data_IF_386701473751
#
_entry.id   IF_386701473751
#
_cell.length_a   1.000
_cell.length_b   1.000
_cell.length_c   1.000
_cell.angle_alpha   90.00
_cell.angle_beta   90.00
_cell.angle_gamma   90.00
#
_symmetry.space_group_name_H-M   'P 1'
#
loop_
_entity.id
_entity.type
_entity.pdbx_description
1 polymer ?
#
# COMPACT_ATOMS: atom_id res chain seq x y z
N UNK A 1 -20.81 -10.19 10.14
CA UNK A 1 -20.74 -9.13 11.00
C UNK A 1 -19.89 -8.30 10.56
N UNK A 2 -20.31 -7.24 10.42
CA UNK A 2 -19.72 -6.04 10.10
C UNK A 2 -19.42 -5.00 11.51
N UNK A 3 -18.24 -4.82 11.48
CA UNK A 3 -17.24 -3.85 11.96
C UNK A 3 -17.87 -2.95 12.74
N UNK A 4 -18.99 -2.95 14.30
CA UNK A 4 -19.23 -1.56 14.32
C UNK A 4 -18.17 -0.82 14.98
N UNK A 5 -18.01 0.59 14.86
CA UNK A 5 -17.56 1.85 15.21
C UNK A 5 -18.31 1.95 16.76
N UNK A 6 -17.78 1.75 17.60
CA UNK A 6 -18.06 2.18 18.78
C UNK A 6 -18.20 3.63 19.21
N UNK A 7 -17.85 4.04 18.21
CA UNK A 7 -17.65 5.89 18.29
C UNK A 7 -19.06 6.08 18.26
N UNK A 8 -19.80 6.81 19.19
CA UNK A 8 -20.73 8.20 18.70
C UNK A 8 -19.97 9.52 18.01
N UNK A 9 -19.96 9.02 16.21
CA UNK A 9 -19.66 9.84 15.50
C UNK A 9 -20.17 11.37 15.29
N UNK A 10 -19.65 12.38 16.32
CA UNK A 10 -20.38 13.66 15.79
C UNK A 10 -19.62 14.68 15.54
N UNK A 11 -18.24 14.22 15.12
CA UNK A 11 -16.94 14.76 14.79
C UNK A 11 -16.50 14.89 13.57
N UNK A 12 -15.29 15.28 13.24
CA UNK A 12 -14.82 15.82 12.20
C UNK A 12 -15.12 14.84 10.77
N UNK A 13 -15.22 13.44 11.08
CA UNK A 13 -15.11 12.57 10.37
C UNK A 13 -16.44 12.70 9.55
N UNK A 14 -17.57 13.21 10.09
CA UNK A 14 -18.59 12.66 10.17
C UNK A 14 -18.66 13.54 8.85
N UNK A 15 -18.49 15.23 9.35
CA UNK A 15 -18.83 16.17 8.39
C UNK A 15 -17.91 15.52 6.99
N UNK A 16 -16.32 14.95 7.41
CA UNK A 16 -16.06 14.98 5.77
C UNK A 16 -16.67 13.71 5.19
N UNK A 17 -17.40 12.65 5.06
CA UNK A 17 -18.30 11.89 5.03
C UNK A 17 -19.46 12.44 3.92
N UNK A 18 -19.70 13.52 4.78
CA UNK A 18 -21.05 14.60 4.33
C UNK A 18 -20.84 15.12 3.24
N UNK A 19 -19.15 15.93 3.19
CA UNK A 19 -18.98 17.00 1.60
C UNK A 19 -18.41 15.65 1.02
N UNK A 20 -18.14 14.22 1.13
CA UNK A 20 -17.62 13.26 0.13
C UNK A 20 -19.49 13.05 -0.60
N UNK A 21 -20.28 13.20 0.41
CA UNK A 21 -21.35 12.51 -0.15
C UNK A 21 -22.01 13.68 -1.26
N UNK A 22 -21.82 14.76 -0.22
CA UNK A 22 -22.66 16.24 -0.96
C UNK A 22 -21.44 16.49 -2.49
N UNK A 23 -20.63 16.26 -2.74
CA UNK A 23 -19.73 16.37 -3.14
C UNK A 23 -19.46 15.13 -4.80
N UNK A 24 -20.22 14.19 -4.46
CA UNK A 24 -19.99 12.60 -5.12
C UNK A 24 -19.22 12.97 -6.63
N UNK A 25 -20.49 13.50 -7.39
CA UNK A 25 -20.04 14.05 -8.74
C UNK A 25 -18.71 14.58 -9.10
N UNK A 26 -18.90 15.62 -8.15
CA UNK A 26 -17.13 16.20 -8.76
C UNK A 26 -16.58 15.76 -7.94
N UNK A 27 -16.03 14.91 -7.34
CA UNK A 27 -14.98 13.91 -6.75
C UNK A 27 -14.81 13.03 -8.15
N UNK A 28 -15.69 12.44 -8.35
CA UNK A 28 -16.11 11.33 -9.73
C UNK A 28 -15.53 11.90 -10.74
N UNK A 29 -15.54 13.44 -10.81
CA UNK A 29 -15.60 13.97 -12.38
C UNK A 29 -13.87 14.43 -12.26
N UNK A 30 -13.52 14.86 -10.96
CA UNK A 30 -12.31 15.33 -10.83
C UNK A 30 -11.44 14.13 -10.83
N UNK A 31 -11.52 13.09 -10.41
CA UNK A 31 -10.79 11.41 -10.32
C UNK A 31 -10.67 11.44 -11.65
N UNK A 32 -11.69 11.72 -12.42
CA UNK A 32 -11.22 11.00 -14.17
C UNK A 32 -10.35 11.79 -14.87
N UNK A 33 -10.46 13.50 -14.25
CA UNK A 33 -10.09 13.46 -15.27
C UNK A 33 -8.11 13.87 -14.83
N UNK A 34 -8.02 13.31 -13.85
CA UNK A 34 -7.13 13.42 -13.45
C UNK A 34 -6.04 11.98 -14.00
N UNK A 35 -7.25 10.88 -14.60
CA UNK A 35 -6.83 9.70 -14.92
C UNK A 35 -6.68 9.77 -16.37
N UNK A 36 -7.02 10.93 -16.86
CA UNK A 36 -6.33 11.23 -18.26
C UNK A 36 -5.54 11.72 -18.58
N UNK A 37 -4.34 12.61 -17.52
CA UNK A 37 -3.46 13.33 -17.47
C UNK A 37 -2.21 12.40 -16.92
N UNK A 38 -2.76 11.14 -15.79
CA UNK A 38 -1.62 10.33 -15.74
C UNK A 38 -2.38 9.15 -15.66
N UNK A 39 -1.18 8.15 -15.43
CA UNK A 39 -1.08 6.76 -15.79
C UNK A 39 -1.41 5.68 -14.59
N UNK A 40 -2.25 5.26 -13.72
CA UNK A 40 -2.61 4.60 -12.68
C UNK A 40 -1.72 3.16 -12.93
N UNK A 41 -1.16 2.33 -11.89
CA UNK A 41 -0.26 1.65 -11.86
C UNK A 41 -0.83 0.56 -11.96
N UNK A 42 -0.86 -0.27 -12.25
CA UNK A 42 -1.67 -2.18 -12.85
C UNK A 42 -2.61 -2.22 -11.65
N UNK A 43 -1.31 -2.25 -10.07
CA UNK A 43 -2.09 -2.23 -9.16
C UNK A 43 -2.05 -1.93 -7.80
N UNK A 44 -2.32 -1.74 -6.98
CA UNK A 44 -1.97 -1.05 -5.33
C UNK A 44 -2.65 -1.80 -4.24
N UNK A 45 -2.09 -1.59 -2.95
CA UNK A 45 -3.49 -1.60 -1.53
C UNK A 45 -2.92 -0.62 -0.82
N UNK A 46 -3.92 0.14 -0.43
CA UNK A 46 -3.52 1.38 0.52
C UNK A 46 -3.82 1.48 2.06
N UNK A 47 -3.02 0.87 2.86
CA UNK A 47 -3.00 1.28 4.48
C UNK A 47 -3.72 2.14 4.94
N UNK A 48 -5.04 2.61 5.37
CA UNK A 48 -5.70 3.42 5.65
C UNK A 48 -6.01 4.22 7.10
N UNK A 49 -5.78 4.35 7.97
CA UNK A 49 -6.51 4.93 9.18
C UNK A 49 -7.31 6.03 9.52
N UNK A 50 -8.16 5.44 10.42
CA UNK A 50 -9.66 6.41 10.74
C UNK A 50 -9.38 6.55 12.52
N UNK A 51 -9.35 7.49 12.49
CA UNK A 51 -9.18 8.58 13.94
C UNK A 51 -10.29 8.76 14.07
N UNK A 52 -10.98 8.96 13.53
CA UNK A 52 -12.58 9.61 14.26
C UNK A 52 -12.88 10.96 13.91
N UNK A 53 -11.42 11.71 13.73
CA UNK A 53 -11.31 13.15 13.24
C UNK A 53 -10.41 13.13 12.28
N UNK A 54 -9.79 12.51 11.29
CA UNK A 54 -8.87 12.50 10.29
C UNK A 54 -8.98 11.11 9.13
N UNK A 55 -8.99 10.76 8.44
CA UNK A 55 -9.16 9.58 7.10
C UNK A 55 -7.95 10.03 6.29
N UNK A 56 -6.47 9.23 6.88
CA UNK A 56 -5.43 9.43 6.24
C UNK A 56 -5.11 7.94 5.31
N UNK A 57 -3.92 7.82 4.12
CA UNK A 57 -3.48 6.91 3.63
C UNK A 57 -2.06 7.16 4.78
N UNK A 58 -1.32 6.02 5.14
CA UNK A 58 -0.40 5.60 5.77
C UNK A 58 0.49 4.31 5.36
N UNK A 59 0.11 3.83 4.01
CA UNK A 59 1.10 3.22 3.45
C UNK A 59 0.65 2.74 1.72
N UNK A 60 1.45 3.08 0.97
CA UNK A 60 0.77 2.24 -0.11
C UNK A 60 1.84 1.41 -0.90
N UNK A 61 1.24 0.34 -1.30
CA UNK A 61 2.37 -0.78 -1.75
C UNK A 61 1.83 -1.32 -3.41
N UNK A 62 2.91 -0.56 -4.35
CA UNK A 62 3.02 -0.87 -5.33
C UNK A 62 3.09 -2.85 -5.58
N UNK A 63 2.89 -3.51 -4.80
CA UNK A 63 3.08 -4.97 -4.79
C UNK A 63 2.10 -5.67 -3.82
N UNK A 64 1.35 -5.56 -3.78
CA UNK A 64 -0.01 -6.19 -2.62
C UNK A 64 0.35 -7.47 -2.52
N UNK A 65 0.42 -7.74 -1.32
CA UNK A 65 0.67 -9.39 -1.48
C UNK A 65 -0.50 -10.15 -0.48
N UNK A 66 -1.66 -9.48 -0.28
CA UNK A 66 -2.74 -10.12 0.15
C UNK A 66 -3.86 -10.35 -1.01
N UNK A 67 -4.12 -10.65 -2.21
CA UNK A 67 -5.33 -10.77 -2.85
C UNK A 67 -5.88 -12.03 -2.43
N UNK A 68 -5.67 -13.04 -1.84
CA UNK A 68 -6.11 -13.97 -1.18
C UNK A 68 -7.37 -13.64 0.22
N UNK A 69 -6.85 -12.91 0.75
CA UNK A 69 -7.58 -11.85 1.67
C UNK A 69 -9.25 -11.48 1.21
N UNK A 70 -9.12 -11.27 0.36
CA UNK A 70 -10.30 -10.41 -1.07
C UNK A 70 -11.42 -11.12 -0.47
N UNK A 71 -12.87 -10.54 -0.55
CA UNK A 71 -13.59 -11.49 -0.66
C UNK A 71 -13.96 -11.78 -2.29
N UNK A 72 -14.16 -13.31 -2.34
CA UNK A 72 -14.77 -13.91 -3.16
C UNK A 72 -15.84 -13.43 -4.12
N UNK A 73 -16.79 -12.73 -3.41
CA UNK A 73 -18.07 -12.38 -4.01
C UNK A 73 -17.33 -10.82 -4.95
N UNK A 74 -16.57 -10.25 -5.09
CA UNK A 74 -15.76 -9.37 -5.85
C UNK A 74 -14.54 -9.73 -7.00
N UNK A 75 -14.59 -10.77 -6.73
CA UNK A 75 -14.03 -11.28 -8.29
C UNK A 75 -14.19 -10.98 -9.31
N UNK A 76 -15.59 -11.18 -9.71
CA UNK A 76 -16.14 -10.31 -11.45
C UNK A 76 -15.46 -8.97 -11.25
N UNK A 77 -15.72 -8.11 -9.81
CA UNK A 77 -15.40 -6.73 -10.65
C UNK A 77 -13.54 -6.88 -10.44
N UNK A 78 -12.97 -8.01 -9.93
CA UNK A 78 -11.00 -7.69 -9.80
C UNK A 78 -10.82 -8.06 -11.39
N UNK A 79 -11.50 -8.89 -12.00
CA UNK A 79 -11.37 -9.39 -13.31
C UNK A 79 -11.61 -8.19 -13.99
N UNK A 80 -12.89 -7.96 -14.39
CA UNK A 80 -12.82 -6.48 -15.13
C UNK A 80 -11.92 -5.39 -14.89
N UNK A 81 -11.84 -4.92 -13.39
CA UNK A 81 -10.52 -4.02 -13.62
C UNK A 81 -9.29 -4.75 -14.01
N UNK A 82 -8.98 -6.04 -13.55
CA UNK A 82 -7.47 -6.41 -14.91
C UNK A 82 -7.54 -6.56 -15.82
N UNK A 83 -8.27 -6.54 -16.52
CA UNK A 83 -8.73 -6.95 -17.99
C UNK A 83 -8.81 -5.19 -18.49
N UNK A 84 -9.33 -3.99 -17.97
CA UNK A 84 -8.83 -2.83 -17.86
C UNK A 84 -7.68 -2.35 -18.25
N UNK A 85 -6.67 -2.95 -16.74
CA UNK A 85 -5.53 -2.69 -16.72
C UNK A 85 -4.58 -3.43 -17.98
N UNK A 86 -4.76 -4.82 -18.47
CA UNK A 86 -4.13 -5.18 -19.86
C UNK A 86 -4.37 -4.49 -20.46
N UNK A 87 -5.49 -4.32 -21.37
CA UNK A 87 -6.11 -3.49 -22.25
C UNK A 87 -5.15 -2.04 -22.64
N UNK A 88 -4.44 -1.25 -21.40
CA UNK A 88 -4.04 -0.50 -21.65
C UNK A 88 -2.49 -0.52 -21.68
N UNK A 89 -1.73 -1.25 -20.77
CA UNK A 89 -0.51 -1.97 -21.00
C UNK A 89 -0.63 -2.88 -22.09
N UNK A 90 -0.69 -4.07 -22.30
CA UNK A 90 -0.54 -4.61 -23.46
C UNK A 90 -1.71 -5.52 -23.57
N UNK A 91 -2.46 -4.75 -24.90
CA UNK A 91 -3.80 -5.29 -25.42
C UNK A 91 -4.02 -6.66 -26.26
N UNK A 92 -2.45 -6.58 -26.83
CA UNK A 92 -2.22 -8.11 -27.25
C UNK A 92 -1.71 -8.85 -26.76
N UNK A 93 -1.37 -9.34 -25.80
CA UNK A 93 -0.96 -10.11 -24.38
C UNK A 93 -1.64 -11.15 -24.57
N UNK A 94 -0.76 -12.54 -24.85
CA UNK A 94 -1.17 -13.46 -24.76
C UNK A 94 -0.91 -14.64 -23.36
N UNK A 95 0.26 -13.96 -23.17
CA UNK A 95 1.04 -14.71 -22.15
C UNK A 95 1.92 -13.65 -21.23
N UNK A 96 1.53 -14.08 -19.79
CA UNK A 96 1.64 -13.27 -18.81
C UNK A 96 2.71 -13.77 -17.61
N UNK A 97 3.66 -13.26 -17.91
CA UNK A 97 4.83 -14.08 -16.52
C UNK A 97 4.59 -13.54 -15.09
N UNK A 98 4.07 -14.29 -14.08
CA UNK A 98 4.13 -13.85 -12.72
C UNK A 98 5.48 -13.50 -11.68
N UNK A 99 5.99 -12.98 -11.19
CA UNK A 99 7.63 -13.20 -10.59
C UNK A 99 7.04 -13.34 -9.14
N UNK A 100 7.20 -13.67 -8.24
CA UNK A 100 6.60 -13.52 -6.99
C UNK A 100 7.69 -13.45 -5.87
N UNK A 101 7.19 -13.13 -4.80
CA UNK A 101 8.63 -13.07 -3.58
C UNK A 101 8.84 -13.81 -3.65
N UNK A 102 10.02 -14.47 -3.11
CA UNK A 102 11.35 -15.39 -3.12
C UNK A 102 10.88 -16.70 -1.41
N UNK A 103 9.33 -16.07 -0.98
CA UNK A 103 8.81 -16.66 0.04
C UNK A 103 8.32 -18.20 -0.70
N UNK A 104 9.16 -19.06 -0.22
CA UNK A 104 8.36 -20.59 -0.40
C UNK A 104 7.70 -21.39 1.11
N UNK A 105 7.87 -20.83 2.26
CA UNK A 105 7.42 -21.28 3.40
C UNK A 105 6.23 -20.52 4.02
N UNK A 106 5.96 -19.33 3.83
CA UNK A 106 4.45 -18.10 3.67
C UNK A 106 3.55 -18.74 3.14
N UNK A 107 2.84 -19.48 3.55
CA UNK A 107 1.38 -20.64 3.32
C UNK A 107 0.54 -19.35 2.36
N UNK A 108 0.21 -18.13 3.72
CA UNK A 108 -0.31 -16.99 3.07
C UNK A 108 -0.15 -16.02 1.85
N UNK A 109 1.43 -16.16 1.96
CA UNK A 109 2.01 -15.45 0.45
C UNK A 109 1.99 -16.20 -0.67
N UNK A 110 1.89 -17.79 -0.51
CA UNK A 110 1.30 -18.52 -2.02
C UNK A 110 0.41 -18.45 -2.34
N UNK A 111 -0.86 -18.71 -1.32
CA UNK A 111 -2.12 -18.64 -1.49
C UNK A 111 -2.18 -16.89 -2.14
N UNK A 112 -1.84 -16.06 -1.59
CA UNK A 112 -1.94 -14.57 -2.79
C UNK A 112 -1.29 -15.07 -4.22
N UNK A 113 -0.01 -15.51 -4.11
CA UNK A 113 0.36 -15.88 -5.56
C UNK A 113 -0.72 -16.56 -6.26
N UNK A 114 -1.31 -17.29 -5.78
CA UNK A 114 -2.36 -18.70 -6.17
C UNK A 114 -3.26 -17.87 -6.63
N UNK A 115 -4.39 -16.94 -5.65
CA UNK A 115 -5.29 -16.36 -6.03
C UNK A 115 -4.96 -15.34 -7.24
N UNK A 116 -3.79 -14.35 -7.20
CA UNK A 116 -3.36 -13.30 -8.42
C UNK A 116 -3.76 -14.35 -9.81
N UNK A 117 -2.83 -15.39 -9.84
CA UNK A 117 -2.53 -15.58 -10.93
C UNK A 117 -4.15 -16.23 -11.57
N UNK A 118 -4.86 -16.57 -10.56
CA UNK A 118 -5.86 -17.09 -10.93
C UNK A 118 -6.94 -16.60 -11.55
N UNK A 119 -6.83 -15.17 -10.67
CA UNK A 119 -7.75 -13.71 -11.36
C UNK A 119 -7.33 -13.29 -12.63
N UNK A 120 -5.59 -13.33 -12.87
CA UNK A 120 -5.39 -12.83 -14.15
C UNK A 120 -5.49 -14.08 -15.35
N UNK A 121 -6.11 -15.45 -14.71
CA UNK A 121 -6.35 -16.33 -16.25
C UNK A 121 -7.37 -15.80 -16.14
N UNK A 122 -8.19 -15.52 -15.65
CA UNK A 122 -9.86 -15.45 -16.13
C UNK A 122 -9.92 -14.02 -17.14
N UNK A 123 -8.68 -13.12 -17.45
CA UNK A 123 -8.61 -11.95 -18.28
C UNK A 123 -8.45 -12.66 -19.31
N UNK A 124 -8.18 -13.93 -19.84
CA UNK A 124 -8.11 -14.55 -20.83
C UNK A 124 -6.08 -14.52 -21.13
N UNK A 125 -5.44 -13.91 -20.37
CA UNK A 125 -4.23 -14.54 -20.03
C UNK A 125 -3.72 -16.29 -19.78
N UNK A 126 -2.53 -16.51 -20.67
CA UNK A 126 -2.07 -17.76 -19.80
C UNK A 126 -0.61 -17.09 -19.23
N UNK A 127 -1.20 -17.58 -17.74
CA UNK A 127 -0.33 -17.34 -16.98
C UNK A 127 0.15 -18.28 -16.23
N UNK A 128 1.93 -18.23 -16.04
CA UNK A 128 2.66 -18.62 -15.14
C UNK A 128 3.65 -18.20 -14.31
N UNK A 129 4.63 -18.82 -13.72
CA UNK A 129 4.72 -18.24 -12.64
C UNK A 129 6.25 -18.57 -12.12
N UNK A 130 6.89 -17.28 -12.26
CA UNK A 130 9.25 -17.87 -13.14
C UNK A 130 9.49 -17.13 -11.35
N UNK A 131 10.18 -18.21 -11.00
CA UNK A 131 11.28 -18.14 -9.63
C UNK A 131 12.21 -17.27 -9.58
N UNK A 132 12.22 -16.34 -9.03
CA UNK A 132 14.14 -15.68 -8.82
C UNK A 132 14.50 -16.48 -7.73
N UNK A 133 14.29 -18.10 -7.32
CA UNK A 133 15.32 -18.39 -6.47
C UNK A 133 16.19 -19.78 -7.44
N UNK A 134 17.70 -19.73 -6.73
CA UNK A 134 18.50 -20.07 -7.79
C UNK A 134 18.36 -21.75 -7.58
N UNK A 135 17.79 -22.17 -6.29
CA UNK A 135 17.23 -23.28 -6.16
C UNK A 135 16.04 -23.78 -6.59
N UNK A 136 15.71 -23.15 -7.47
CA UNK A 136 14.28 -23.75 -8.33
C UNK A 136 15.10 -24.00 -9.61
N UNK A 137 15.10 -25.24 -10.09
CA UNK A 137 16.01 -25.92 -11.53
C UNK A 137 15.06 -26.22 -12.24
N UNK A 138 13.63 -27.04 -11.50
CA UNK A 138 12.77 -27.52 -12.84
C UNK A 138 11.63 -26.82 -11.98
N UNK A 139 10.16 -27.22 -12.73
CA UNK A 139 8.91 -26.78 -12.40
C UNK A 139 8.74 -27.45 -11.02
N UNK A 140 8.77 -26.74 -10.36
CA UNK A 140 8.52 -27.45 -8.60
C UNK A 140 6.84 -26.73 -8.10
N UNK A 141 6.34 -28.25 -8.19
CA UNK A 141 5.06 -27.84 -7.61
C UNK A 141 4.66 -28.22 -5.80
N UNK A 142 4.18 -26.72 -5.17
CA UNK A 142 4.08 -26.31 -3.80
C UNK A 142 2.32 -26.62 -3.45
N UNK A 143 2.36 -27.38 -2.89
CA UNK A 143 0.49 -27.64 -2.07
C UNK A 143 0.45 -26.44 -1.06
N UNK A 144 -0.50 -25.81 -1.01
CA UNK A 144 -1.20 -24.71 -0.21
C UNK A 144 -1.59 -25.86 0.56
N UNK A 145 -2.11 -24.73 1.95
CA UNK A 145 -2.68 -24.73 3.25
C UNK A 145 -4.32 -24.41 3.03
N UNK A 146 -4.73 -24.14 1.98
CA UNK A 146 -5.68 -24.40 1.57
C UNK A 146 -6.34 -25.44 0.15
N UNK A 147 -5.47 -26.32 -0.05
CA UNK A 147 -5.57 -27.39 -0.99
C UNK A 147 -5.65 -27.35 -2.62
N UNK A 148 -4.78 -26.14 -2.40
CA UNK A 148 -4.44 -25.31 -4.22
C UNK A 148 -3.57 -25.69 -4.84
N UNK A 149 -2.61 -25.64 -5.91
CA UNK A 149 -1.39 -26.25 -5.92
C UNK A 149 -1.07 -24.87 -6.73
N UNK A 150 0.18 -24.58 -5.70
CA UNK A 150 1.31 -23.50 -7.20
C UNK A 150 2.63 -24.16 -7.65
N UNK A 151 2.55 -24.07 -8.83
CA UNK A 151 4.11 -24.36 -9.90
C UNK A 151 4.82 -23.17 -9.77
N UNK A 152 5.83 -23.34 -9.22
CA UNK A 152 7.10 -22.30 -9.62
C UNK A 152 8.53 -22.87 -10.58
N UNK A 153 8.43 -21.82 -11.37
CA UNK A 153 9.53 -22.20 -12.82
C UNK A 153 10.24 -21.40 -12.72
N UNK A 154 11.68 -22.07 -13.11
CA UNK A 154 13.05 -21.39 -13.41
C UNK A 154 12.32 -20.20 -14.55
N UNK A 155 13.22 -19.26 -14.13
CA UNK A 155 13.34 -18.06 -14.97
C UNK A 155 14.22 -18.97 -15.65
N UNK A 156 13.75 -17.99 -17.55
CA UNK A 156 15.36 -17.98 -18.44
C UNK A 156 15.38 -16.99 -19.57
N UNK A 157 16.37 -16.71 -19.64
CA UNK A 157 16.66 -15.49 -21.17
C UNK A 157 16.62 -16.38 -22.44
N UNK A 158 15.66 -15.70 -23.18
CA UNK A 158 15.01 -16.27 -24.50
C UNK A 158 15.47 -15.25 -25.57
N UNK A 159 15.68 -15.98 -26.74
CA UNK A 159 15.60 -15.25 -28.43
C UNK A 159 17.40 -14.85 -28.49
N UNK A 160 17.74 -14.29 -29.36
CA UNK A 160 19.55 -14.08 -29.92
C UNK A 160 20.00 -13.20 -28.20
N UNK A 161 20.93 -13.07 -27.83
CA UNK A 161 21.36 -12.31 -27.16
C UNK A 161 20.55 -12.20 -25.70
N UNK A 162 19.71 -12.99 -25.45
CA UNK A 162 19.34 -13.31 -23.72
C UNK A 162 18.30 -12.52 -23.40
N UNK A 163 17.56 -11.10 -24.38
CA UNK A 163 17.24 -9.91 -24.14
C UNK A 163 15.41 -9.86 -23.98
N UNK A 164 14.94 -11.24 -23.67
CA UNK A 164 13.48 -11.52 -23.11
C UNK A 164 13.96 -12.76 -22.39
N UNK A 165 12.85 -12.39 -21.36
CA UNK A 165 12.20 -13.56 -20.15
C UNK A 165 11.05 -14.48 -20.54
N UNK A 166 11.57 -15.33 -20.06
CA UNK A 166 10.49 -16.08 -19.88
C UNK A 166 10.53 -17.91 -19.21
N UNK A 167 9.49 -18.63 -20.16
CA UNK A 167 10.21 -20.15 -18.76
C UNK A 167 10.54 -20.91 -20.30
N UNK A 168 10.71 -22.62 -20.05
CA UNK A 168 10.44 -23.53 -21.01
C UNK A 168 9.04 -23.31 -21.93
N UNK A 169 9.29 -22.88 -23.03
CA UNK A 169 8.29 -23.21 -24.07
C UNK A 169 7.28 -21.95 -23.47
N UNK A 170 7.25 -20.95 -23.01
CA UNK A 170 6.86 -20.11 -22.87
C UNK A 170 7.74 -18.41 -22.74
N UNK A 171 7.58 -17.81 -23.77
CA UNK A 171 7.57 -16.35 -24.42
C UNK A 171 6.71 -15.52 -23.70
N UNK A 172 6.47 -14.85 -22.97
CA UNK A 172 5.69 -13.60 -22.18
C UNK A 172 5.59 -12.05 -23.05
N UNK A 173 4.23 -12.06 -23.05
CA UNK A 173 4.23 -10.44 -23.33
C UNK A 173 4.85 -9.05 -22.66
N UNK A 174 3.85 -9.18 -21.01
CA UNK A 174 4.39 -8.71 -20.12
C UNK A 174 4.55 -9.63 -18.82
N UNK A 175 5.24 -9.08 -18.00
CA UNK A 175 5.92 -9.57 -16.60
C UNK A 175 5.29 -8.91 -15.80
N UNK A 176 4.69 -9.56 -15.04
CA UNK A 176 4.23 -8.51 -13.68
C UNK A 176 5.05 -9.01 -12.51
N UNK A 177 5.99 -8.24 -11.67
CA UNK A 177 6.24 -8.68 -10.28
C UNK A 177 5.44 -8.46 -9.19
N UNK A 178 5.23 -9.66 -8.81
CA UNK A 178 5.14 -9.01 -7.12
C UNK A 178 5.76 -9.63 -6.16
N UNK A 179 6.73 -9.38 -6.47
CA UNK A 179 8.09 -9.06 -5.66
C UNK A 179 8.66 -7.68 -6.10
N UNK A 180 8.76 -6.50 -4.50
CA UNK A 180 8.85 -5.80 -4.72
C UNK A 180 10.67 -5.42 -4.59
N UNK A 181 11.20 -6.27 -5.12
CA UNK A 181 12.82 -5.95 -5.32
C UNK A 181 13.83 -5.03 -4.42
N UNK A 182 13.09 -5.49 -2.60
CA UNK A 182 13.77 -4.62 -1.95
C UNK A 182 15.02 -4.86 -1.76
N UNK A 183 15.78 -6.05 -2.00
CA UNK A 183 17.20 -6.36 -2.26
C UNK A 183 17.76 -5.91 -3.28
N UNK A 184 17.33 -5.28 -4.62
CA UNK A 184 17.77 -4.80 -5.92
C UNK A 184 17.39 -5.47 -6.89
N UNK A 185 17.66 -5.38 -8.49
CA UNK A 185 17.19 -5.56 -9.28
C UNK A 185 18.16 -6.60 -9.67
N UNK A 186 17.66 -8.30 -9.65
CA UNK A 186 18.67 -9.34 -10.35
C UNK A 186 18.91 -8.96 -11.81
N UNK A 187 20.32 -9.20 -12.25
CA UNK A 187 20.54 -9.30 -13.36
C UNK A 187 19.45 -10.17 -14.55
N UNK A 188 19.42 -11.11 -14.13
CA UNK A 188 18.17 -11.86 -15.14
C UNK A 188 16.86 -10.79 -15.52
N UNK A 189 16.93 -9.66 -14.76
CA UNK A 189 15.43 -9.10 -15.20
C UNK A 189 15.75 -7.80 -15.62
N UNK A 190 17.08 -7.32 -15.84
CA UNK A 190 17.53 -6.14 -16.43
C UNK A 190 17.54 -5.92 -17.78
N UNK A 191 17.18 -5.02 -18.60
CA UNK A 191 17.64 -5.22 -19.75
C UNK A 191 17.00 -5.91 -20.67
N UNK A 192 15.82 -6.14 -19.87
CA UNK A 192 14.91 -6.60 -21.44
C UNK A 192 14.18 -5.79 -22.46
N UNK A 193 13.95 -6.21 -23.60
CA UNK A 193 13.10 -5.48 -24.90
C UNK A 193 11.97 -6.14 -25.02
N UNK A 194 11.08 -5.40 -25.71
CA UNK A 194 9.83 -6.03 -25.93
C UNK A 194 8.80 -6.09 -24.90
N UNK A 195 9.75 -6.59 -23.56
CA UNK A 195 8.39 -6.92 -22.60
C UNK A 195 8.65 -5.92 -21.90
N UNK A 196 6.78 -5.74 -21.48
CA UNK A 196 6.44 -4.64 -20.10
C UNK A 196 6.85 -5.55 -19.05
N UNK A 197 7.29 -4.38 -18.13
CA UNK A 197 7.93 -5.14 -16.72
C UNK A 197 7.19 -3.98 -15.62
N UNK A 198 5.91 -4.74 -14.73
CA UNK A 198 5.01 -4.18 -14.15
C UNK A 198 5.35 -4.28 -12.92
N UNK A 199 4.96 -3.46 -12.00
CA UNK A 199 5.51 -2.08 -12.08
C UNK A 199 6.70 -1.82 -12.93
N UNK A 200 7.31 -0.59 -13.39
CA UNK A 200 8.87 -0.77 -13.89
C UNK A 200 9.36 -1.06 -12.99
N UNK A 201 11.08 -1.00 -12.93
CA UNK A 201 12.10 -1.57 -12.27
C UNK A 201 12.17 0.18 -10.90
N UNK A 202 11.54 1.23 -11.19
CA UNK A 202 12.06 2.17 -10.50
C UNK A 202 11.22 2.08 -9.39
N UNK A 203 10.10 1.48 -9.57
CA UNK A 203 9.33 1.50 -8.40
C UNK A 203 9.68 0.52 -7.28
N UNK A 204 10.80 -0.22 -7.72
CA UNK A 204 11.32 -1.37 -6.52
C UNK A 204 11.88 -0.80 -5.61
N UNK A 205 11.68 -0.91 -4.35
CA UNK A 205 12.08 -0.67 -2.83
C UNK A 205 13.65 -0.07 -2.74
N UNK A 206 14.56 -0.55 -3.64
CA UNK A 206 16.16 -0.50 -3.76
C UNK A 206 16.10 0.94 -4.30
N UNK A 207 14.94 1.45 -5.07
CA UNK A 207 15.40 3.18 -5.44
C UNK A 207 13.86 3.85 -4.86
N UNK A 208 13.11 3.41 -4.81
CA UNK A 208 11.48 3.93 -4.20
C UNK A 208 11.71 4.31 -2.91
N UNK A 209 11.35 5.78 -2.41
CA UNK A 209 11.26 6.28 -0.95
C UNK A 209 9.66 7.08 -0.58
N UNK A 210 9.43 6.28 0.66
CA UNK A 210 8.30 7.02 0.89
C UNK A 210 7.89 8.44 1.09
N UNK A 211 8.93 8.95 1.22
CA UNK A 211 8.95 10.86 1.23
C UNK A 211 8.54 11.42 -0.03
N UNK A 212 9.11 11.06 -0.95
CA UNK A 212 8.79 11.15 -2.34
C UNK A 212 7.38 10.78 -2.67
N UNK A 213 6.49 9.66 -2.45
CA UNK A 213 5.24 9.36 -2.62
C UNK A 213 4.19 10.38 -1.61
N UNK A 214 4.88 10.04 -0.46
CA UNK A 214 4.36 11.47 0.38
C UNK A 214 4.28 13.02 0.39
N UNK A 215 4.91 13.32 -0.81
CA UNK A 215 5.35 14.79 -1.13
C UNK A 215 4.59 14.74 -2.52
N UNK A 216 4.10 13.26 -2.95
CA UNK A 216 3.30 13.85 -4.48
C UNK A 216 1.89 13.55 -3.75
N UNK A 217 1.87 13.17 -2.54
CA UNK A 217 0.40 13.16 -1.85
C UNK A 217 -0.18 14.28 -1.61
N UNK A 218 0.84 15.25 -1.04
CA UNK A 218 0.71 16.28 -0.64
C UNK A 218 0.20 17.04 -1.71
N UNK A 219 0.43 16.89 -3.01
CA UNK A 219 0.03 17.99 -3.80
C UNK A 219 -1.52 17.29 -4.28
N UNK A 220 -1.49 15.88 -4.29
CA UNK A 220 -2.74 15.85 -4.88
C UNK A 220 -3.91 15.76 -3.99
N UNK A 221 -3.33 16.40 -2.56
CA UNK A 221 -4.52 16.18 -1.39
C UNK A 221 -4.97 17.81 -1.50
N UNK A 222 -3.58 18.49 -1.77
CA UNK A 222 -4.12 20.25 -1.74
C UNK A 222 -5.00 20.39 -2.85
N UNK A 223 -4.32 19.99 -4.25
CA UNK A 223 -5.65 20.16 -4.94
C UNK A 223 -6.52 19.27 -4.82
N UNK A 224 -7.08 18.31 -4.06
CA UNK A 224 -8.25 17.79 -4.33
C UNK A 224 -9.20 18.38 -3.16
N UNK A 225 -8.46 19.18 -2.22
CA UNK A 225 -9.33 19.44 -0.65
C UNK A 225 -9.53 21.00 -1.23
N UNK A 226 -9.11 21.76 -2.69
CA UNK A 226 -9.54 23.02 -2.97
C UNK A 226 -10.76 22.38 -3.53
N UNK A 227 -10.79 21.76 -4.60
CA UNK A 227 -11.99 20.99 -5.35
C UNK A 227 -13.32 21.22 -4.43
N UNK A 228 -12.90 20.54 -3.64
CA UNK A 228 -14.32 20.48 -2.47
C UNK A 228 -14.46 21.20 -1.37
N UNK A 229 -13.46 21.78 -0.74
CA UNK A 229 -13.82 23.10 -0.18
C UNK A 229 -13.62 22.23 1.40
N UNK A 230 -12.20 21.25 1.48
CA UNK A 230 -12.05 20.43 2.98
C UNK A 230 -11.04 21.44 3.39
N UNK A 231 -10.80 21.01 4.59
CA UNK A 231 -9.33 21.22 5.59
C UNK A 231 -8.42 20.14 5.13
N UNK A 232 -7.64 20.46 3.97
CA UNK A 232 -6.01 19.00 3.46
C UNK A 232 -5.78 18.45 4.78
N UNK A 233 -5.71 18.78 5.80
CA UNK A 233 -4.98 18.26 7.06
C UNK A 233 -5.76 16.77 7.59
N UNK A 234 -7.51 17.13 7.92
CA UNK A 234 -8.47 15.78 7.86
C UNK A 234 -7.84 14.87 6.77
N UNK A 235 -7.12 14.42 5.66
CA UNK A 235 -6.82 13.28 4.76
C UNK A 235 -5.43 13.34 4.72
N UNK A 236 -4.76 14.44 5.33
CA UNK A 236 -2.97 14.18 4.58
C UNK A 236 -2.41 14.55 5.72
N UNK A 237 -1.60 13.37 5.96
CA UNK A 237 -0.67 13.29 7.67
C UNK A 237 0.58 14.36 6.83
N UNK A 238 0.75 15.38 8.13
CA UNK A 238 2.61 15.75 8.12
C UNK A 238 3.31 14.98 8.23
N UNK A 239 4.38 15.00 7.57
CA UNK A 239 5.48 14.56 7.56
C UNK A 239 7.23 15.38 7.14
N UNK A 240 8.50 14.60 7.89
CA UNK A 240 9.47 15.66 7.79
C UNK A 240 10.57 13.89 7.53
N UNK A 241 11.40 14.84 7.20
CA UNK A 241 12.53 13.41 6.51
C UNK A 241 14.22 13.75 7.15
N UNK A 242 15.03 12.73 7.85
CA UNK A 242 16.20 12.92 8.08
C UNK A 242 17.16 11.37 7.12
N UNK A 243 17.77 12.06 6.93
CA UNK A 243 19.11 11.56 5.97
C UNK A 243 19.93 11.22 6.63
N UNK A 244 21.08 10.53 6.30
CA UNK A 244 22.91 10.27 7.12
C UNK A 244 22.02 9.38 8.38
N UNK A 245 21.35 8.60 8.52
CA UNK A 245 21.12 7.75 9.88
C UNK A 245 21.65 6.45 9.58
N UNK A 246 23.09 6.54 10.96
CA UNK A 246 22.93 5.59 11.17
C UNK A 246 22.83 5.04 12.94
N UNK A 247 21.80 4.20 12.99
CA UNK A 247 21.11 3.83 14.47
C UNK A 247 22.39 2.84 15.25
N UNK A 248 23.42 2.00 14.83
CA UNK A 248 24.33 1.44 15.48
C UNK A 248 25.34 2.71 15.85
N UNK A 249 25.77 3.60 15.22
CA UNK A 249 26.57 4.71 15.48
C UNK A 249 25.72 5.93 16.03
N UNK A 250 24.77 5.92 16.07
CA UNK A 250 24.18 6.91 16.81
C UNK A 250 24.37 8.49 16.15
N UNK A 251 24.48 7.97 14.87
CA UNK A 251 24.80 9.36 14.09
C UNK A 251 23.29 9.65 13.34
N UNK A 252 23.18 11.25 13.02
CA UNK A 252 21.68 11.64 12.67
C UNK A 252 20.27 11.31 13.63
N UNK A 253 21.01 11.78 15.09
CA UNK A 253 20.20 11.48 16.22
C UNK A 253 19.34 12.87 16.34
N UNK A 254 20.44 14.09 16.56
CA UNK A 254 20.16 15.38 16.65
C UNK A 254 19.51 15.50 14.93
N UNK A 255 19.35 15.16 13.82
CA UNK A 255 18.15 15.51 13.10
C UNK A 255 16.90 14.89 13.44
N UNK A 256 16.84 13.83 13.69
CA UNK A 256 15.26 12.66 14.44
C UNK A 256 15.03 13.66 15.69
N UNK A 257 15.23 14.39 16.31
CA UNK A 257 15.19 14.88 17.86
C UNK A 257 14.16 15.94 17.11
N UNK A 258 15.03 16.47 16.19
CA UNK A 258 14.61 18.22 16.03
C UNK A 258 13.31 18.42 15.11
N UNK A 259 13.14 16.76 14.12
CA UNK A 259 12.23 16.85 13.47
C UNK A 259 11.16 16.02 13.84
N UNK A 260 11.07 15.37 14.84
CA UNK A 260 10.27 14.91 15.59
C UNK A 260 9.43 15.96 16.67
N UNK A 261 10.18 16.67 17.08
CA UNK A 261 9.93 18.22 18.16
C UNK A 261 9.02 19.05 17.11
N UNK A 262 9.46 19.34 15.76
CA UNK A 262 8.96 20.55 15.21
C UNK A 262 7.39 19.63 14.66
N UNK A 263 7.48 18.37 14.31
CA UNK A 263 6.56 17.98 13.51
C UNK A 263 4.77 17.71 14.93
N UNK A 264 5.69 17.19 16.16
CA UNK A 264 5.31 17.62 17.83
C UNK A 264 4.48 18.09 17.72
N UNK A 265 5.01 19.70 17.60
CA UNK A 265 4.54 21.10 17.68
C UNK A 265 3.60 21.29 16.76
N UNK A 266 3.90 21.05 15.51
CA UNK A 266 2.52 21.55 14.30
C UNK A 266 1.40 20.42 14.27
N UNK A 267 1.31 19.58 14.99
CA UNK A 267 0.45 18.33 15.64
C UNK A 267 -0.49 18.99 16.36
N UNK A 268 0.23 19.18 17.61
CA UNK A 268 -0.15 20.39 18.77
C UNK A 268 -1.26 21.00 18.30
N UNK A 269 -0.60 22.07 17.59
CA UNK A 269 -1.51 23.22 16.95
C UNK A 269 -2.51 22.47 16.17
N UNK A 270 -2.74 21.57 15.00
CA UNK A 270 -3.78 21.74 14.61
C UNK A 270 -4.81 20.53 14.88
N UNK A 271 -4.28 19.79 16.34
CA UNK A 271 -5.26 19.12 17.34
C UNK A 271 -5.76 20.29 18.33
N UNK A 272 -5.02 21.68 18.71
CA UNK A 272 -6.05 22.74 19.24
C UNK A 272 -7.33 23.36 18.80
N UNK A 273 -6.70 23.57 17.47
CA UNK A 273 -7.49 23.87 16.15
C UNK A 273 -9.00 23.22 15.76
N UNK A 274 -8.71 21.83 16.10
CA UNK A 274 -10.00 20.97 16.03
C UNK A 274 -10.35 20.13 17.23
N UNK A 275 -10.17 21.03 18.46
CA UNK A 275 -10.75 20.49 19.91
C UNK A 275 -10.46 19.35 20.26
N UNK A 276 -9.40 18.60 19.59
CA UNK A 276 -9.02 17.15 20.15
C UNK A 276 -7.92 16.92 21.41
N UNK A 277 -8.20 16.72 21.71
CA UNK A 277 -7.83 16.15 23.73
C UNK A 277 -6.79 15.22 23.48
N UNK A 278 -6.81 14.06 22.30
CA UNK A 278 -5.73 13.26 22.67
C UNK A 278 -4.38 13.31 22.41
N UNK A 279 -3.28 12.54 22.64
CA UNK A 279 -1.75 12.63 22.78
C UNK A 279 -1.32 12.42 21.13
N UNK A 280 -0.66 14.03 20.87
CA UNK A 280 -0.19 13.83 19.46
C UNK A 280 0.69 12.59 19.55
N UNK A 281 1.33 12.09 18.36
CA UNK A 281 2.59 11.09 18.30
C UNK A 281 3.49 11.12 16.83
N UNK A 282 4.03 10.28 16.90
CA UNK A 282 4.67 10.22 15.46
C UNK A 282 5.21 9.04 15.03
N UNK A 283 5.31 8.67 13.80
CA UNK A 283 5.98 7.31 13.13
C UNK A 283 7.07 7.57 13.13
N UNK A 284 7.82 7.40 13.40
CA UNK A 284 9.45 6.95 12.63
C UNK A 284 9.56 6.24 11.76
N UNK A 285 10.08 5.83 10.40
CA UNK A 285 9.99 4.45 9.65
C UNK A 285 11.10 4.73 8.74
N UNK A 286 11.34 3.55 8.28
CA UNK A 286 12.64 3.77 7.44
C UNK A 286 11.96 4.04 5.95
N UNK A 287 12.64 4.93 5.17
CA UNK A 287 12.57 5.77 4.08
C UNK A 287 12.51 4.81 2.56
N UNK A 288 13.08 3.91 3.10
CA UNK A 288 13.01 2.87 1.96
C UNK A 288 12.80 1.25 2.78
N UNK A 289 11.93 0.35 2.48
CA UNK A 289 11.87 -0.86 3.37
C UNK A 289 9.91 -0.95 3.01
N UNK A 290 9.66 -1.98 3.85
CA UNK A 290 8.30 -2.80 3.62
C UNK A 290 8.23 -3.81 4.68
N UNK A 291 6.78 -4.58 4.65
CA UNK A 291 6.27 -5.70 5.92
C UNK A 291 6.47 -4.80 7.37
N UNK A 292 6.24 -3.21 7.53
CA UNK A 292 6.13 -2.25 8.55
C UNK A 292 7.59 -2.51 9.69
N UNK A 293 8.51 -3.19 8.87
CA UNK A 293 9.91 -3.30 9.33
C UNK A 293 10.78 -1.54 9.46
N UNK A 294 11.33 -1.49 10.84
CA UNK A 294 11.92 -0.43 10.87
C UNK A 294 11.03 1.03 11.48
N UNK A 295 9.73 0.38 12.17
CA UNK A 295 8.75 1.33 12.41
C UNK A 295 8.93 1.51 13.80
N UNK A 296 8.58 2.91 15.01
CA UNK A 296 8.29 3.11 16.10
C UNK A 296 7.58 4.10 16.17
N UNK A 297 6.63 4.33 17.61
CA UNK A 297 6.01 5.38 18.00
C UNK A 297 6.71 6.36 18.75
N UNK A 298 6.55 7.73 18.68
CA UNK A 298 7.18 8.34 19.33
C UNK A 298 6.36 9.27 20.01
N UNK A 299 6.45 9.99 20.79
CA UNK A 299 5.26 10.76 21.74
C UNK A 299 6.43 12.21 22.09
N UNK A 300 6.88 11.89 22.81
CA UNK A 300 8.65 13.33 23.16
C UNK A 300 9.62 12.84 22.46
N UNK A 301 10.59 14.00 21.59
CA UNK A 301 11.71 14.05 21.18
C UNK A 301 12.68 13.33 22.27
N UNK A 302 12.66 13.32 23.21
CA UNK A 302 13.92 12.83 24.21
C UNK A 302 13.52 10.72 23.72
N UNK A 303 12.70 10.19 23.62
CA UNK A 303 12.49 9.31 23.24
C UNK A 303 13.21 8.21 22.04
N UNK A 304 14.04 9.46 21.19
CA UNK A 304 14.92 9.03 19.89
C UNK A 304 16.38 9.29 20.52
N UNK A 305 15.93 10.14 21.40
CA UNK A 305 17.87 10.14 22.16
C UNK A 305 18.14 9.07 22.41
N UNK A 306 17.38 8.51 23.51
CA UNK A 306 17.88 7.38 24.54
C UNK A 306 17.08 6.18 23.97
N UNK A 307 17.38 5.64 22.52
CA UNK A 307 17.27 4.16 22.12
C UNK A 307 17.92 2.99 22.80
N UNK A 308 17.04 2.18 23.22
CA UNK A 308 17.74 1.06 23.44
C UNK A 308 18.45 0.24 22.81
N UNK A 309 19.04 -0.65 23.25
CA UNK A 309 19.30 -1.66 22.33
C UNK A 309 18.50 -2.21 21.16
N UNK A 310 17.41 -2.79 21.99
CA UNK A 310 16.83 -3.41 21.09
C UNK A 310 16.03 -2.73 19.98
N UNK A 311 15.55 -1.36 20.12
CA UNK A 311 14.99 -0.40 19.48
C UNK A 311 16.06 0.00 18.43
N UNK A 312 17.19 0.13 18.99
CA UNK A 312 18.37 0.42 17.67
C UNK A 312 18.81 -1.29 16.84
N UNK A 313 18.52 -1.72 17.34
CA UNK A 313 18.59 -2.96 16.19
C UNK A 313 16.97 -3.27 15.41
N UNK A 314 16.36 -2.88 15.86
CA UNK A 314 14.43 -2.59 15.15
C UNK A 314 14.91 -1.50 14.07
N UNK A 315 15.61 -0.38 14.36
CA UNK A 315 15.25 0.84 13.44
C UNK A 315 16.42 0.33 12.79
N UNK A 316 17.93 -0.27 12.65
CA UNK A 316 18.78 -0.42 11.68
C UNK A 316 18.80 -1.15 10.32
N UNK A 317 18.11 -2.29 10.46
CA UNK A 317 17.53 -2.76 9.00
C UNK A 317 16.19 -3.18 8.85
N UNK A 318 16.05 -3.26 7.66
CA UNK A 318 14.81 -3.46 6.92
C UNK A 318 14.76 -5.41 6.30
N UNK A 319 14.12 -5.19 5.46
CA UNK A 319 14.34 -6.12 4.69
C UNK A 319 15.35 -7.14 4.01
N UNK A 320 15.52 -8.21 3.93
CA UNK A 320 16.92 -8.53 3.40
C UNK A 320 18.66 -8.26 4.57
N UNK A 321 18.37 -7.38 5.61
CA UNK A 321 19.24 -6.93 6.29
C UNK A 321 19.82 -6.10 5.78
N UNK A 322 19.31 -4.83 4.90
CA UNK A 322 19.73 -3.79 4.46
C UNK A 322 19.58 -3.02 5.40
N UNK A 323 20.49 -1.88 5.65
CA UNK A 323 21.08 -0.90 6.93
C UNK A 323 20.36 0.59 6.37
N UNK A 324 19.29 0.82 6.89
CA UNK A 324 18.88 2.16 7.14
C UNK A 324 19.41 3.42 7.50
N UNK A 325 19.24 4.33 6.02
CA UNK A 325 20.13 5.69 6.10
C UNK A 325 19.37 6.57 5.78
N UNK A 326 18.04 6.34 5.63
CA UNK A 326 17.40 7.32 5.36
C UNK A 326 15.87 7.07 6.20
N UNK A 327 15.00 8.25 6.78
CA UNK A 327 13.71 7.75 7.73
C UNK A 327 12.68 8.73 7.69
N UNK A 328 11.99 8.77 7.63
CA UNK A 328 11.08 9.37 7.38
C UNK A 328 10.02 9.57 8.78
N UNK A 329 9.64 10.69 9.42
CA UNK A 329 9.07 10.79 11.02
C UNK A 329 7.44 11.28 10.12
N UNK A 330 6.87 10.78 10.49
CA UNK A 330 4.87 10.82 9.88
C UNK A 330 4.05 11.64 11.01
N UNK A 331 3.40 12.02 10.93
CA UNK A 331 1.87 12.24 11.51
C UNK A 331 1.60 11.00 12.19
N UNK A 332 1.36 10.75 13.19
CA UNK A 332 0.85 9.56 13.83
C UNK A 332 -0.58 9.80 13.75
N UNK A 333 -1.27 8.44 13.05
CA UNK A 333 -2.97 8.84 12.90
C UNK A 333 -3.23 7.57 13.74
N UNK A 334 -4.31 7.90 14.94
CA UNK A 334 -4.75 6.71 15.74
C UNK A 334 -6.00 6.23 14.69
N UNK A 335 -6.37 4.61 14.85
CA UNK A 335 -7.60 4.30 14.52
C UNK A 335 -8.00 4.05 15.93
N UNK A 336 -9.52 3.98 15.29
CA UNK A 336 -10.41 3.69 16.40
C UNK A 336 -11.98 2.60 15.99
N UNK A 337 -11.07 1.97 14.80
CA UNK A 337 -11.62 1.01 14.47
C UNK A 337 -11.60 -0.14 15.19
N UNK A 338 -12.34 -0.95 15.42
CA UNK A 338 -12.43 -2.02 16.16
C UNK A 338 -12.97 -3.24 15.62
N UNK A 339 -12.78 -4.31 15.19
CA UNK A 339 -13.01 -5.90 14.66
C UNK A 339 -12.96 -6.91 15.10
N UNK A 340 -14.25 -7.84 15.91
CA UNK A 340 -13.76 -8.91 16.66
C UNK A 340 -12.81 -8.64 18.00
N UNK A 341 -12.76 -7.61 18.98
CA UNK A 341 -12.59 -7.00 19.69
C UNK A 341 -11.11 -6.80 19.44
N UNK A 342 -10.24 -7.17 18.20
CA UNK A 342 -9.10 -6.44 18.16
C UNK A 342 -9.04 -4.80 17.22
N UNK A 343 -8.33 -4.39 17.73
CA UNK A 343 -7.15 -2.83 16.78
C UNK A 343 -7.21 -3.11 15.44
N UNK A 344 -7.96 -2.30 14.21
CA UNK A 344 -8.44 -2.86 12.95
C UNK A 344 -7.69 -1.51 12.50
N UNK A 345 -7.44 -1.68 11.28
CA UNK A 345 -7.02 -1.03 10.39
C UNK A 345 -7.26 -1.16 8.50
N UNK A 346 -7.89 -0.36 7.81
CA UNK A 346 -8.28 -1.02 6.11
C UNK A 346 -7.16 -0.93 5.16
N UNK A 347 -7.22 -2.14 4.82
CA UNK A 347 -6.35 -2.05 3.40
C UNK A 347 -7.15 -2.31 2.43
N UNK A 348 -7.13 -1.05 1.77
CA UNK A 348 -8.20 -0.76 0.33
C UNK A 348 -7.41 -1.17 -1.45
N UNK A 349 -7.71 -1.86 -1.63
CA UNK A 349 -7.07 -2.58 -2.72
C UNK A 349 -7.77 -1.93 -4.44
N UNK A 350 -6.72 -2.02 -4.99
CA UNK A 350 -7.08 -1.60 -6.48
C UNK A 350 -6.21 -1.93 -7.74
N UNK A 351 -7.27 -2.14 -9.08
CA UNK A 351 -6.44 -2.77 -10.01
C UNK A 351 -6.72 -1.65 -10.91
N UNK A 352 -6.24 -1.08 -11.71
CA UNK A 352 -5.92 -0.02 -12.60
C UNK A 352 -6.57 0.84 -11.66
N UNK A 353 -7.45 1.76 -11.69
CA UNK A 353 -8.02 2.97 -10.96
C UNK A 353 -8.95 2.70 -10.64
N UNK A 354 -9.74 1.31 -10.36
CA UNK A 354 -10.91 1.03 -9.69
C UNK A 354 -10.81 0.37 -8.52
N UNK A 355 -11.00 0.53 -7.57
CA UNK A 355 -11.41 -0.12 -6.03
C UNK A 355 -12.25 -1.23 -6.40
N UNK A 356 -11.39 -2.41 -6.03
CA UNK A 356 -11.96 -3.77 -6.28
C UNK A 356 -12.15 -5.03 -4.92
N UNK A 357 -11.79 -3.93 -3.68
CA UNK A 357 -11.86 -5.28 -2.29
C UNK A 357 -10.95 -4.01 -1.58
N UNK A 358 -11.06 -4.98 -0.31
CA UNK A 358 -9.91 -4.67 0.78
C UNK A 358 -10.41 -5.79 1.59
N UNK A 359 -9.74 -5.35 3.13
CA UNK A 359 -9.89 -6.13 4.03
C UNK A 359 -9.18 -5.25 5.58
N UNK A 360 -9.86 -5.56 6.54
CA UNK A 360 -8.94 -5.22 7.70
C UNK A 360 -7.84 -6.25 8.44
N UNK A 361 -7.08 -5.17 8.56
CA UNK A 361 -5.86 -6.04 9.60
C UNK A 361 -6.30 -5.56 11.09
N UNK A 362 -6.17 -7.00 11.43
CA UNK A 362 -6.82 -6.89 12.62
C UNK A 362 -5.69 -7.23 13.95
N UNK A 363 -5.60 -6.13 15.38
CA UNK A 363 -4.63 -7.00 15.99
C UNK A 363 -4.77 -6.56 17.51
N UNK A 364 -4.62 -8.15 18.03
CA UNK A 364 -5.42 -7.89 19.49
C UNK A 364 -4.52 -7.51 20.69
N UNK A 365 -3.27 -7.56 20.20
CA UNK A 365 -2.20 -7.26 20.94
C UNK A 365 -1.23 -5.97 20.92
N UNK A 366 -2.14 -5.20 20.22
CA UNK A 366 -1.78 -3.84 19.53
C UNK A 366 -2.62 -2.71 20.16
N UNK A 367 -2.20 -1.57 20.30
CA UNK A 367 -3.65 -0.56 20.18
C UNK A 367 -3.31 0.29 19.46
N UNK A 368 -4.29 1.62 19.69
CA UNK A 368 -4.71 2.53 18.33
C UNK A 368 -3.38 3.39 17.47
N UNK A 369 -2.57 3.56 18.52
CA UNK A 369 -0.82 4.44 17.84
C UNK A 369 0.03 3.99 18.03
N UNK A 370 -0.58 2.21 17.67
CA UNK A 370 0.76 0.89 17.32
C UNK A 370 0.66 0.65 16.16
N UNK A 371 2.16 0.28 15.18
CA UNK A 371 1.95 -0.41 14.04
C UNK A 371 1.29 -1.74 14.28
N UNK A 372 -0.22 -2.20 13.34
CA UNK A 372 -0.73 -3.26 13.18
C UNK A 372 -0.40 -3.93 12.62
N UNK A 373 0.13 -4.13 11.62
CA UNK A 373 1.65 -5.04 10.79
C UNK A 373 2.66 -5.73 11.68
N UNK A 374 2.18 -6.04 12.39
CA UNK A 374 3.20 -6.92 13.85
C UNK A 374 2.96 -8.58 13.91
N UNK A 375 3.54 -9.12 14.21
CA UNK A 375 3.44 -10.28 15.15
C UNK A 375 1.87 -10.65 15.91
N UNK A 376 0.95 -11.40 14.98
CA UNK A 376 -0.22 -11.81 15.80
C UNK A 376 -1.44 -10.95 15.26
N UNK A 377 -1.45 -10.53 14.52
CA UNK A 377 -2.03 -10.12 13.30
C UNK A 377 -3.14 -10.85 12.57
N UNK A 378 -3.96 -10.72 12.52
CA UNK A 378 -5.07 -11.34 11.47
C UNK A 378 -5.91 -10.55 10.35
N UNK A 379 -5.88 -11.06 9.27
CA UNK A 379 -7.07 -10.11 8.46
C UNK A 379 -8.42 -10.93 8.25
N UNK A 380 -9.12 -9.43 8.70
CA UNK A 380 -10.54 -9.77 8.53
C UNK A 380 -11.19 -9.35 6.83
N UNK A 381 -11.73 -10.17 6.11
CA UNK A 381 -12.92 -9.62 4.94
C UNK A 381 -13.52 -8.09 5.12
N UNK A 382 -12.98 -7.19 4.50
CA UNK A 382 -13.79 -6.16 4.10
C UNK A 382 -14.93 -6.73 3.50
N UNK A 383 -16.10 -7.14 4.64
CA UNK A 383 -17.19 -7.27 4.00
C UNK A 383 -17.87 -6.27 3.67
N UNK A 384 -17.62 -5.91 2.37
CA UNK A 384 -18.63 -5.05 1.66
C UNK A 384 -19.73 -5.60 1.34
N UNK A 385 -21.05 -5.36 2.42
CA UNK A 385 -22.40 -5.45 1.83
C UNK A 385 -22.74 -4.84 1.15
N UNK A 386 -22.43 -3.48 0.73
CA UNK A 386 -22.14 -2.56 -0.05
C UNK A 386 -20.73 -2.03 -0.46
N UNK A 387 -20.06 -2.03 -1.77
CA UNK A 387 -19.25 -1.62 -2.63
C UNK A 387 -18.02 -0.04 -2.27
N UNK A 388 -17.27 0.27 -2.66
CA UNK A 388 -16.00 1.42 -1.87
C UNK A 388 -16.40 2.37 -2.81
N UNK A 389 -18.04 1.93 -4.28
CA UNK A 389 -18.01 2.89 -5.20
C UNK A 389 -19.78 3.17 -5.41
N UNK A 390 -20.24 2.84 -4.53
CA UNK A 390 -21.60 2.79 -4.62
C UNK A 390 -22.17 3.66 -3.10
N UNK A 391 -22.07 5.09 -2.68
CA UNK A 391 -22.58 5.55 -1.72
C UNK A 391 -24.03 5.77 -1.44
N UNK A 392 -24.48 6.02 -0.75
CA UNK A 392 -26.21 5.88 -0.17
C UNK A 392 -26.44 7.22 0.61
N UNK A 393 -27.10 8.43 -0.28
CA UNK A 393 -27.51 9.74 0.04
C UNK A 393 -28.58 9.16 1.12
N UNK A 394 -28.89 8.14 1.07
CA UNK A 394 -30.22 7.54 1.75
C UNK A 394 -30.08 7.80 3.48
N UNK A 395 -29.04 7.35 3.37
CA UNK A 395 -28.32 6.57 4.75
C UNK A 395 -27.76 7.84 5.37
N UNK A 396 -27.47 7.28 6.52
CA UNK A 396 -26.24 8.21 7.82
C UNK A 396 -24.91 8.32 7.11
N UNK A 397 -24.24 9.67 6.75
CA UNK A 397 -22.73 10.10 6.61
C UNK A 397 -21.89 8.44 6.66
N UNK A 398 -21.68 8.28 8.03
CA UNK A 398 -20.77 7.17 8.52
C UNK A 398 -21.93 5.68 8.55
N UNK A 399 -22.99 5.67 7.47
CA UNK A 399 -23.30 4.50 7.00
C UNK A 399 -22.19 3.40 6.55
N UNK A 400 -22.52 2.26 6.39
CA UNK A 400 -21.58 1.57 5.91
C UNK A 400 -21.00 1.86 4.38
N UNK A 401 -22.27 1.43 3.67
CA UNK A 401 -21.67 2.06 2.22
C UNK A 401 -21.27 3.62 2.03
N UNK A 402 -21.48 4.66 2.70
CA UNK A 402 -20.95 6.29 2.74
C UNK A 402 -19.26 6.05 3.20
N UNK A 403 -19.12 5.30 4.33
CA UNK A 403 -17.83 5.10 5.33
C UNK A 403 -16.95 4.21 3.96
N UNK A 404 -16.96 3.37 3.45
CA UNK A 404 -16.72 2.56 2.34
C UNK A 404 -16.32 3.37 1.01
N UNK A 405 -17.54 3.91 0.85
CA UNK A 405 -16.91 5.26 -0.25
C UNK A 405 -15.61 5.76 -0.15
N UNK A 406 -15.95 7.06 1.73
CA UNK A 406 -14.62 7.63 2.16
C UNK A 406 -13.36 6.93 1.43
N UNK A 407 -13.52 5.50 2.27
CA UNK A 407 -12.02 4.82 2.23
C UNK A 407 -11.29 4.47 0.96
N UNK A 408 -12.61 4.40 -0.11
CA UNK A 408 -12.26 4.30 -1.87
C UNK A 408 -11.50 6.05 -2.11
N UNK A 409 -12.80 6.85 -1.61
CA UNK A 409 -11.84 8.42 -2.34
C UNK A 409 -10.70 8.33 -1.99
N UNK A 410 -9.86 8.06 -0.53
CA UNK A 410 -8.66 8.38 -0.02
C UNK A 410 -7.75 7.57 -0.50
N UNK A 411 -7.80 6.09 -0.69
CA UNK A 411 -6.89 5.49 -1.40
C UNK A 411 -7.02 5.26 -2.91
N UNK A 412 -8.05 6.03 -3.95
CA UNK A 412 -7.77 6.44 -4.94
C UNK A 412 -6.68 7.82 -5.24
N UNK A 413 -7.10 8.71 -3.88
CA UNK A 413 -6.24 9.96 -4.03
C UNK A 413 -4.15 9.34 -3.71
N UNK A 414 -4.37 8.48 -2.88
CA UNK A 414 -2.69 7.71 -2.69
C UNK A 414 -2.39 6.89 -4.12
N UNK A 415 -3.24 6.41 -4.30
CA UNK A 415 -2.66 5.62 -6.31
C UNK A 415 -2.87 6.76 -7.20
N UNK A 416 -3.20 7.93 -7.12
CA UNK A 416 -2.89 9.21 -7.82
C UNK A 416 -1.33 9.48 -7.56
N UNK A 417 -1.11 9.82 -6.44
CA UNK A 417 0.41 9.96 -5.90
C UNK A 417 1.03 9.05 -6.26
N UNK A 418 0.95 7.81 -6.34
CA UNK A 418 1.80 6.81 -6.78
C UNK A 418 1.87 7.01 -8.93
N UNK A 419 0.74 7.03 -9.16
CA UNK A 419 0.80 7.35 -10.21
C UNK A 419 1.99 8.78 -10.84
N UNK A 420 2.04 9.73 -10.55
CA UNK A 420 2.76 11.04 -10.46
C UNK A 420 3.67 10.54 -9.77
N UNK A 421 4.44 9.79 -8.78
CA UNK A 421 5.44 9.05 -8.32
C UNK A 421 6.24 8.64 -9.10
N UNK A 422 5.66 7.38 -9.78
CA UNK A 422 6.29 6.78 -10.90
C UNK A 422 6.61 7.52 -12.05
N UNK A 423 5.45 8.41 -12.62
CA UNK A 423 6.24 9.17 -13.57
C UNK A 423 6.94 10.27 -13.59
N UNK A 424 7.44 10.96 -12.38
CA UNK A 424 8.63 11.69 -12.19
C UNK A 424 9.58 10.59 -12.14
N UNK A 425 9.75 9.32 -11.47
CA UNK A 425 10.54 8.92 -11.69
C UNK A 425 11.47 8.09 -12.79
N UNK A 426 10.47 8.51 -13.49
CA UNK A 426 11.07 8.06 -15.13
C UNK A 426 12.07 8.50 -15.60
N UNK A 427 11.90 10.20 -15.32
CA UNK A 427 12.64 11.35 -15.73
C UNK A 427 14.05 11.27 -15.13
N UNK A 428 14.76 10.37 -14.15
CA UNK A 428 15.66 10.25 -13.19
C UNK A 428 16.73 8.83 -13.48
#
# INVERSE_FOLDING_TARGET
>A
MVPHLTTALTGPLLELERRFLEAETTIERWLRGQWLEHSPPFYASVDLRNAGFKLAPVDTNLFPGGFNNLNPAFLPLSVQAAQSAIEKICPEAKNLLLIPENHTRNQFYLMNVARLAALLRHTGLNVRIGSLLPEVTMPTTLTLSDGQTLTLEPLKRLGPGGRRLGLHDFDPCAILLNNDLSAGVPDIIKDLHEQFLIPPLHAGWHVRRKSRHFTAYNEVALAFAQEIGIDTWLINPEFEVCGQINFHERAGEECLEAQVDTLLYRIRAKYRDHGIDAEPFVIVKADAGTYGMGIMTVKDASEVKDLNRKQRNKMAVVKEGLQVTEVMIQEGVPTVETVAAGTAEPVVYMIDRYVVGGFYRVNTQRGIDENLNAPGMRFEPLAFETGCTLPDNTQAPDAPPNRFYAYGVVARLALLAAALELERSETT
#
